data_IF_825754634427
#
_entry.id   IF_825754634427
#
_cell.length_a   1.000
_cell.length_b   1.000
_cell.length_c   1.000
_cell.angle_alpha   90.00
_cell.angle_beta   90.00
_cell.angle_gamma   90.00
#
_symmetry.space_group_name_H-M   'P 1'
#
loop_
_entity.id
_entity.type
_entity.pdbx_description
1 polymer ?
#
# COMPACT_ATOMS: atom_id res chain seq x y z
N UNK A 1 -7.62 20.92 -20.40
CA UNK A 1 -6.98 19.74 -20.70
C UNK A 1 -7.43 18.27 -20.05
N UNK A 2 -7.88 17.64 -20.72
CA UNK A 2 -8.68 15.97 -19.89
C UNK A 2 -7.31 15.58 -20.05
N UNK A 3 -7.10 15.02 -18.93
CA UNK A 3 -6.08 14.31 -18.69
C UNK A 3 -7.01 12.87 -18.83
N UNK A 4 -6.81 12.53 -19.82
CA UNK A 4 -7.25 11.05 -20.56
C UNK A 4 -5.75 9.85 -19.95
N UNK A 5 -6.77 8.94 -19.53
CA UNK A 5 -6.29 7.82 -19.35
C UNK A 5 -5.53 7.51 -18.05
N UNK A 6 -5.70 6.92 -16.81
CA UNK A 6 -5.06 6.77 -15.82
C UNK A 6 -3.64 5.49 -15.58
N UNK A 7 -2.94 6.23 -15.83
CA UNK A 7 -1.61 5.80 -16.29
C UNK A 7 -1.06 4.61 -15.10
N UNK A 8 -1.51 3.55 -14.86
CA UNK A 8 -1.51 2.34 -14.35
C UNK A 8 0.51 1.65 -14.37
N UNK A 9 1.13 1.60 -13.77
CA UNK A 9 2.47 0.96 -13.89
C UNK A 9 2.42 0.28 -14.45
N UNK A 10 3.26 -0.05 -16.09
CA UNK A 10 3.23 -1.59 -16.53
C UNK A 10 4.05 -2.31 -15.70
N UNK A 11 3.23 -3.74 -16.08
CA UNK A 11 4.01 -5.04 -15.65
C UNK A 11 5.27 -5.49 -16.10
N UNK A 12 5.38 -4.99 -17.37
CA UNK A 12 6.99 -4.90 -17.92
C UNK A 12 8.42 -4.05 -17.17
N UNK A 13 7.75 -3.39 -16.34
CA UNK A 13 8.78 -2.62 -15.30
C UNK A 13 8.45 -2.88 -13.75
N UNK A 14 8.07 -3.74 -14.07
CA UNK A 14 8.17 -4.55 -12.13
C UNK A 14 9.39 -4.82 -11.84
N UNK A 15 10.56 -4.85 -12.83
CA UNK A 15 12.11 -5.42 -12.41
C UNK A 15 12.66 -3.83 -11.75
N UNK A 16 11.75 -3.01 -12.35
CA UNK A 16 12.37 -1.80 -11.93
C UNK A 16 12.14 -1.01 -10.39
N UNK A 17 10.71 -1.75 -10.13
CA UNK A 17 9.93 -1.35 -8.58
C UNK A 17 10.53 -2.32 -7.88
N UNK A 18 11.57 -3.23 -7.74
CA UNK A 18 11.65 -4.26 -7.08
C UNK A 18 13.36 -4.51 -7.14
N UNK A 19 14.27 -3.79 -7.05
CA UNK A 19 15.86 -4.08 -7.63
C UNK A 19 16.19 -3.41 -5.96
N UNK A 20 17.79 -3.75 -6.14
CA UNK A 20 18.64 -3.53 -4.89
C UNK A 20 18.95 -2.36 -4.81
N UNK A 21 18.86 -0.87 -6.00
CA UNK A 21 19.11 0.50 -5.67
C UNK A 21 17.83 0.84 -4.53
N UNK A 22 16.53 0.35 -5.05
CA UNK A 22 15.10 0.92 -4.45
C UNK A 22 15.62 0.44 -2.97
N UNK A 23 15.87 -1.19 -2.79
CA UNK A 23 16.41 -1.47 -1.32
C UNK A 23 17.47 -0.57 -0.63
N UNK A 24 18.07 -0.25 -1.46
CA UNK A 24 19.10 0.81 -0.79
C UNK A 24 18.68 2.11 -0.28
N UNK A 25 17.58 3.04 -1.50
CA UNK A 25 17.17 4.18 -0.88
C UNK A 25 15.80 4.39 -0.34
N UNK A 26 15.05 2.72 -0.28
CA UNK A 26 13.81 2.76 0.58
C UNK A 26 13.69 1.27 0.91
N UNK A 27 14.58 1.63 2.05
CA UNK A 27 14.51 -0.14 3.15
C UNK A 27 13.26 -1.13 3.20
N UNK A 28 12.47 -1.52 3.05
CA UNK A 28 11.15 -2.06 3.60
C UNK A 28 11.70 -2.20 5.25
N UNK A 29 12.40 -2.45 5.80
CA UNK A 29 12.25 -3.11 6.99
C UNK A 29 12.19 -1.77 7.92
N UNK A 30 13.24 -0.87 7.43
CA UNK A 30 13.02 0.21 8.17
C UNK A 30 11.69 1.07 8.17
N UNK A 31 11.33 1.03 6.66
CA UNK A 31 10.49 2.06 6.52
C UNK A 31 9.01 1.57 7.79
N UNK A 32 8.72 -0.06 7.27
CA UNK A 32 7.51 -0.68 8.54
C UNK A 32 7.78 -1.35 9.68
N UNK A 33 8.84 -0.67 10.22
CA UNK A 33 9.50 -1.21 11.78
C UNK A 33 8.61 -0.43 12.54
N UNK A 34 8.04 0.88 12.65
CA UNK A 34 7.74 1.65 13.28
C UNK A 34 6.01 1.15 13.64
N UNK A 35 5.67 0.88 12.58
CA UNK A 35 4.34 0.34 12.40
C UNK A 35 3.75 -1.28 12.33
N UNK A 36 4.52 -2.23 12.08
CA UNK A 36 4.25 -3.81 12.47
C UNK A 36 4.61 -4.09 13.30
N UNK A 37 3.86 -5.23 13.59
CA UNK A 37 3.95 -5.83 14.96
C UNK A 37 3.80 -7.33 14.21
N UNK A 38 4.40 -8.42 15.60
CA UNK A 38 3.87 -9.65 15.48
C UNK A 38 2.60 -10.05 15.83
N UNK A 39 2.00 -11.13 14.85
CA UNK A 39 0.30 -11.39 14.54
C UNK A 39 -0.81 -10.31 14.07
N UNK A 40 0.11 -9.15 13.67
CA UNK A 40 -0.80 -8.20 12.92
C UNK A 40 -1.31 -8.88 11.85
N UNK A 41 -3.07 -8.52 11.61
CA UNK A 41 -3.52 -8.65 10.01
C UNK A 41 -3.31 -7.27 9.26
N UNK A 42 -2.15 -6.84 7.96
CA UNK A 42 -1.41 -5.85 7.45
C UNK A 42 -2.27 -6.47 5.83
N UNK A 43 -2.26 -5.03 5.06
CA UNK A 43 -2.60 -4.72 3.85
C UNK A 43 -1.20 -3.79 3.10
N UNK A 44 -0.94 -4.86 2.34
CA UNK A 44 -0.32 -3.92 1.09
C UNK A 44 -0.96 -3.64 -0.54
N UNK A 45 -1.17 -2.18 -0.51
CA UNK A 45 -2.65 -1.61 -1.50
C UNK A 45 -1.36 -1.54 -2.63
N UNK A 46 -1.49 -1.81 -3.97
CA UNK A 46 -0.63 -1.83 -4.61
C UNK A 46 0.63 -2.32 -4.79
N UNK A 47 0.41 -3.53 -4.57
CA UNK A 47 1.78 -4.44 -3.89
C UNK A 47 2.42 -4.37 -4.99
N UNK A 48 2.34 -4.45 -5.74
CA UNK A 48 3.27 -4.72 -7.37
C UNK A 48 3.79 -6.15 -7.42
N UNK A 49 4.59 -6.16 -7.45
CA UNK A 49 5.88 -7.74 -7.56
C UNK A 49 6.41 -7.75 -6.08
N UNK A 50 5.54 -7.36 -4.89
CA UNK A 50 6.13 -8.22 -3.54
C UNK A 50 7.35 -7.13 -2.80
N UNK A 51 7.05 -6.29 -3.10
CA UNK A 51 8.62 -5.52 -2.70
C UNK A 51 8.47 -5.26 -0.84
N UNK A 52 7.56 -4.57 -0.53
CA UNK A 52 6.95 -4.85 0.93
C UNK A 52 6.03 -5.76 1.61
N UNK A 53 5.34 -6.47 -0.02
CA UNK A 53 4.42 -7.66 0.81
C UNK A 53 5.62 -8.93 1.73
N UNK A 54 6.68 -9.34 0.68
CA UNK A 54 7.21 -9.87 1.40
C UNK A 54 8.23 -10.08 3.03
N UNK A 55 8.69 -8.33 3.12
CA UNK A 55 9.18 -8.20 4.42
C UNK A 55 7.52 -8.01 5.31
N UNK A 56 6.29 -7.69 4.79
CA UNK A 56 5.42 -7.53 6.08
C UNK A 56 5.60 -8.95 6.56
N UNK A 57 5.46 -9.96 5.67
CA UNK A 57 4.84 -11.11 5.93
C UNK A 57 6.04 -11.97 6.90
N UNK A 58 7.17 -11.25 6.77
CA UNK A 58 8.35 -11.99 7.55
C UNK A 58 7.98 -10.73 9.05
N UNK A 59 7.83 -9.76 8.89
CA UNK A 59 8.04 -8.86 10.43
C UNK A 59 6.59 -9.38 10.87
N UNK A 60 5.55 -9.62 10.32
CA UNK A 60 3.84 -10.00 11.30
C UNK A 60 4.10 -11.84 11.83
N UNK A 61 4.92 -12.66 11.62
CA UNK A 61 5.78 -13.87 11.65
C UNK A 61 4.60 -14.90 10.97
N UNK A 62 4.00 -16.06 11.93
CA UNK A 62 3.55 -17.03 11.83
C UNK A 62 1.92 -16.65 12.54
N UNK A 63 1.75 -16.31 13.21
CA UNK A 63 0.31 -15.89 13.84
C UNK A 63 -0.08 -14.81 12.89
N UNK A 64 0.37 -13.39 12.02
CA UNK A 64 0.30 -13.24 11.48
C UNK A 64 -0.28 -12.86 9.89
N UNK A 65 -0.63 -11.77 9.69
CA UNK A 65 -1.17 -12.34 7.60
C UNK A 65 -0.77 -11.05 7.41
N UNK A 66 -0.64 -11.05 5.79
CA UNK A 66 -0.63 -9.76 4.74
C UNK A 66 -1.54 -10.56 3.78
N UNK A 67 -2.54 -8.65 3.68
CA UNK A 67 -3.07 -9.08 2.15
C UNK A 67 -2.34 -7.88 1.41
N UNK A 68 -1.86 -8.81 0.50
CA UNK A 68 -1.38 -8.28 -0.96
C UNK A 68 -2.19 -7.92 -2.14
N UNK A 69 -3.13 -6.82 -2.24
CA UNK A 69 -4.00 -6.64 -3.11
C UNK A 69 -3.41 -5.47 -4.54
N UNK A 70 -3.69 -6.04 -5.42
CA UNK A 70 -3.52 -5.03 -6.99
C UNK A 70 -4.45 -5.28 -8.01
N UNK A 71 -4.13 -4.03 -8.81
CA UNK A 71 -5.17 -4.24 -9.87
C UNK A 71 -4.89 -4.95 -10.86
N UNK A 72 -3.04 -5.24 -11.05
CA UNK A 72 -2.74 -5.87 -12.23
C UNK A 72 -2.37 -7.55 -11.76
N UNK A 73 -3.36 -8.46 -12.18
CA UNK A 73 -2.93 -10.07 -12.25
C UNK A 73 -1.52 -10.16 -12.23
N UNK A 74 -1.27 -9.94 -13.42
CA UNK A 74 0.42 -9.84 -13.80
C UNK A 74 1.42 -10.02 -12.89
N UNK A 75 0.97 -8.73 -11.96
CA UNK A 75 1.83 -8.38 -10.75
C UNK A 75 1.70 -9.28 -9.42
N UNK A 76 0.29 -9.65 -9.68
CA UNK A 76 -0.13 -10.69 -8.52
C UNK A 76 0.87 -12.13 -8.72
N UNK A 77 1.10 -12.55 -10.27
CA UNK A 77 1.73 -13.84 -10.64
C UNK A 77 3.22 -13.66 -10.55
N UNK A 78 3.78 -12.26 -10.25
CA UNK A 78 5.04 -12.38 -10.29
C UNK A 78 4.92 -12.25 -8.66
N UNK A 79 4.93 -11.89 -7.70
CA UNK A 79 4.54 -12.06 -6.16
C UNK A 79 4.21 -13.68 -6.04
N UNK A 80 3.41 -13.76 -6.22
CA UNK A 80 3.07 -15.36 -6.47
C UNK A 80 4.17 -16.45 -6.89
N UNK A 81 4.61 -16.49 -7.66
CA UNK A 81 6.30 -17.12 -8.13
C UNK A 81 7.48 -16.77 -7.05
N UNK A 82 7.26 -15.54 -6.52
CA UNK A 82 8.00 -15.41 -5.41
C UNK A 82 8.39 -16.21 -4.06
N UNK A 83 7.05 -15.82 -3.60
CA UNK A 83 6.47 -16.59 -2.51
C UNK A 83 6.38 -18.66 -2.66
N UNK A 84 6.13 -18.86 -3.88
CA UNK A 84 5.67 -20.39 -3.83
C UNK A 84 6.44 -21.06 -3.34
N UNK A 85 6.32 -22.58 -2.58
CA UNK A 85 7.70 -23.06 -1.97
C UNK A 85 8.01 -22.61 -0.56
N UNK A 86 7.75 -21.59 0.29
CA UNK A 86 8.36 -21.01 1.17
C UNK A 86 7.12 -20.70 2.07
N UNK A 87 7.83 -20.77 3.14
CA UNK A 87 6.87 -20.04 4.71
C UNK A 87 5.95 -18.84 4.40
N UNK A 88 6.32 -17.85 3.28
CA UNK A 88 5.48 -16.86 3.66
C UNK A 88 4.02 -16.99 2.47
N UNK A 89 4.25 -18.19 1.61
CA UNK A 89 2.69 -18.27 1.00
C UNK A 89 1.56 -18.53 1.67
N UNK A 90 1.88 -19.30 3.28
CA UNK A 90 0.90 -18.89 3.93
C UNK A 90 0.24 -18.27 4.58
N UNK A 91 1.54 -17.13 4.57
CA UNK A 91 0.91 -15.74 5.31
C UNK A 91 0.49 -14.89 4.17
N UNK A 92 0.66 -14.77 2.95
CA UNK A 92 0.50 -13.90 2.42
C UNK A 92 -0.71 -14.19 0.93
N UNK A 93 -1.95 -13.82 1.26
CA UNK A 93 -3.36 -13.48 0.57
C UNK A 93 -2.72 -12.68 -0.59
N UNK A 94 -3.21 -12.74 -2.00
CA UNK A 94 -3.30 -12.33 -2.85
C UNK A 94 -4.80 -11.88 -3.56
N UNK A 95 -5.20 -10.73 -3.83
CA UNK A 95 -6.38 -10.21 -3.95
C UNK A 95 -6.31 -9.00 -5.10
N UNK A 96 -6.74 -9.50 -6.05
CA UNK A 96 -7.09 -9.02 -7.49
C UNK A 96 -8.29 -7.82 -7.23
N UNK A 97 -7.59 -6.21 -7.53
CA UNK A 97 -8.81 -5.57 -7.45
C UNK A 97 -8.91 -4.79 -8.51
N UNK A 98 -10.37 -4.48 -8.46
CA UNK A 98 -11.12 -3.99 -9.47
C UNK A 98 -10.85 -2.38 -9.59
N UNK A 99 -11.16 -1.38 -10.48
CA UNK A 99 -11.06 0.23 -10.52
C UNK A 99 -11.71 0.90 -9.05
N UNK A 100 -12.87 0.29 -9.03
CA UNK A 100 -13.83 1.05 -8.08
C UNK A 100 -14.04 -0.20 -7.07
N UNK A 101 -13.58 -1.20 -6.94
CA UNK A 101 -13.02 -1.84 -5.63
C UNK A 101 -12.10 -3.10 -5.20
N UNK A 102 -12.00 -2.65 -3.79
CA UNK A 102 -10.22 -3.24 -3.75
C UNK A 102 -10.38 -4.74 -3.18
N UNK A 103 -11.49 -4.96 -3.17
CA UNK A 103 -12.08 -6.92 -3.29
C UNK A 103 -11.34 -7.37 -1.90
N UNK A 104 -11.29 -6.19 -1.08
CA UNK A 104 -10.34 -6.70 0.55
C UNK A 104 -11.61 -6.56 1.76
N UNK A 105 -11.82 -7.86 2.48
CA UNK A 105 -12.48 -7.58 3.47
C UNK A 105 -12.41 -7.73 4.97
N UNK A 106 -11.27 -8.17 4.91
CA UNK A 106 -10.52 -8.60 6.42
C UNK A 106 -10.37 -7.35 6.98
N UNK A 107 -10.50 -7.47 8.30
CA UNK A 107 -10.22 -6.11 9.33
C UNK A 107 -8.40 -6.05 9.20
N UNK A 108 -8.32 -5.05 9.49
CA UNK A 108 -6.05 -4.65 9.23
C UNK A 108 -6.06 -4.21 10.42
N UNK A 109 -5.07 -4.51 10.88
CA UNK A 109 -4.06 -3.53 12.55
C UNK A 109 -3.10 -2.10 11.53
N UNK A 110 -2.61 -2.34 10.07
CA UNK A 110 -2.07 -1.64 9.50
C UNK A 110 -2.55 -2.05 7.94
N UNK A 111 -2.52 -0.94 7.17
CA UNK A 111 -2.41 -0.39 5.81
C UNK A 111 -0.92 0.05 5.24
N UNK A 112 -0.46 0.04 4.13
CA UNK A 112 0.57 0.30 3.08
C UNK A 112 -0.13 0.96 2.17
N UNK A 113 -0.23 2.06 1.53
CA UNK A 113 -0.39 2.57 -0.26
C UNK A 113 0.76 3.40 -0.73
N UNK A 114 1.70 2.55 -1.19
CA UNK A 114 2.84 3.29 -1.97
C UNK A 114 2.86 3.38 -3.47
N UNK A 115 2.93 4.39 -3.42
CA UNK A 115 3.36 5.26 -5.11
C UNK A 115 2.14 4.71 -5.70
N UNK A 116 0.84 4.78 -5.13
CA UNK A 116 -0.59 3.87 -5.84
C UNK A 116 -1.29 5.37 -5.65
N UNK A 117 -1.87 5.93 -4.76
CA UNK A 117 -3.21 6.68 -4.28
C UNK A 117 -3.41 7.72 -5.69
N UNK A 118 -2.07 8.16 -6.41
CA UNK A 118 -2.34 9.17 -7.45
C UNK A 118 -3.18 8.72 -8.53
N UNK A 119 -2.73 7.00 -8.64
CA UNK A 119 -3.59 6.16 -9.84
C UNK A 119 -4.87 5.68 -9.51
N UNK A 120 -5.24 6.18 -8.30
CA UNK A 120 -7.06 5.80 -8.13
C UNK A 120 -8.24 6.45 -8.51
N UNK A 121 -8.72 6.10 -9.53
CA UNK A 121 -9.88 6.87 -10.56
C UNK A 121 -10.61 7.53 -9.11
N UNK A 122 -11.48 7.00 -7.93
CA UNK A 122 -12.06 7.39 -7.12
C UNK A 122 -11.42 7.17 -5.49
N UNK A 123 -10.79 8.38 -5.38
CA UNK A 123 -9.93 7.89 -4.26
C UNK A 123 -11.00 8.76 -3.02
N UNK A 124 -12.34 8.72 -2.78
CA UNK A 124 -13.18 8.97 -2.16
C UNK A 124 -13.96 7.56 -1.61
N UNK A 125 -13.84 6.96 -2.84
CA UNK A 125 -14.44 5.14 -2.71
C UNK A 125 -13.39 4.46 -2.32
N UNK A 126 -12.57 4.59 -2.71
CA UNK A 126 -10.97 3.94 -1.85
C UNK A 126 -11.10 4.42 -0.35
N UNK A 127 -10.86 5.28 -0.18
CA UNK A 127 -10.71 5.86 0.97
C UNK A 127 -11.49 5.52 2.42
N UNK A 128 -13.46 5.36 1.53
CA UNK A 128 -14.31 4.73 2.23
C UNK A 128 -14.22 3.23 2.41
N UNK A 129 -13.88 2.47 1.32
CA UNK A 129 -13.44 1.11 1.38
C UNK A 129 -12.43 1.02 2.54
N UNK A 130 -11.01 1.65 2.55
CA UNK A 130 -10.27 1.45 3.57
C UNK A 130 -10.34 1.24 4.94
N UNK A 131 -11.25 2.68 5.10
CA UNK A 131 -12.36 2.92 6.87
C UNK A 131 -13.30 1.47 6.63
N UNK A 132 -13.41 0.96 5.96
CA UNK A 132 -14.78 0.14 6.13
C UNK A 132 -13.99 -1.49 7.18
N UNK A 133 -12.98 -1.55 6.45
CA UNK A 133 -12.15 -3.05 6.74
C UNK A 133 -10.60 -2.34 7.83
N UNK A 134 -10.67 -0.95 8.14
CA UNK A 134 -9.83 -1.00 9.32
C UNK A 134 -10.24 -1.17 10.56
N UNK A 135 -9.25 -1.61 11.18
CA UNK A 135 -10.08 -1.91 12.93
C UNK A 135 -9.60 -0.62 13.90
N UNK A 136 -10.17 -0.53 14.56
CA UNK A 136 -9.35 0.55 16.11
C UNK A 136 -8.01 0.87 15.84
N UNK A 137 -7.95 1.86 16.49
CA UNK A 137 -6.20 1.98 16.16
C UNK A 137 -5.22 1.90 15.07
N UNK A 138 -6.31 1.61 13.85
CA UNK A 138 -5.24 1.20 12.95
C UNK A 138 -4.20 2.39 12.13
N UNK A 139 -3.26 2.04 11.66
CA UNK A 139 -2.50 2.94 11.05
C UNK A 139 -2.41 3.04 9.49
N UNK A 140 -2.35 3.59 8.88
CA UNK A 140 -2.36 3.62 7.18
C UNK A 140 -1.22 4.21 6.54
N UNK A 141 -0.35 3.91 6.50
CA UNK A 141 0.81 4.95 5.59
C UNK A 141 0.63 4.73 4.02
N UNK A 142 0.41 6.15 4.06
CA UNK A 142 0.27 6.53 2.38
C UNK A 142 2.05 7.52 2.32
N UNK A 143 2.18 6.57 0.95
CA UNK A 143 3.56 7.13 0.68
C UNK A 143 3.15 7.81 -1.20
N UNK A 144 3.33 8.96 -1.35
CA UNK A 144 3.44 8.94 -3.48
C UNK A 144 4.53 10.44 -3.50
N UNK A 145 5.26 9.37 -4.88
CA UNK A 145 5.81 10.14 -5.13
C UNK A 145 5.83 11.86 -5.42
N UNK A 146 7.36 12.80 -5.41
CA UNK A 146 7.31 14.10 -5.54
C UNK A 146 7.26 14.47 -6.78
N UNK A 147 8.43 13.66 -7.46
CA UNK A 147 8.80 14.30 -8.82
C UNK A 147 8.05 13.79 -10.53
N UNK A 148 7.59 14.70 -10.86
CA UNK A 148 6.62 14.80 -12.17
C UNK A 148 5.41 14.02 -11.80
N UNK A 149 4.55 13.43 -10.55
CA UNK A 149 3.69 12.78 -10.34
C UNK A 149 2.68 13.44 -9.47
N UNK A 150 3.18 14.17 -8.16
CA UNK A 150 2.51 14.25 -7.33
C UNK A 150 2.58 15.37 -6.74
N UNK A 151 2.22 16.40 -6.94
CA UNK A 151 2.60 17.87 -6.12
C UNK A 151 2.18 17.70 -5.17
N UNK A 152 2.17 18.99 -4.23
CA UNK A 152 1.81 19.32 -2.80
C UNK A 152 0.65 19.31 -2.71
N UNK A 153 -0.27 20.19 -3.66
CA UNK A 153 -1.21 20.16 -3.40
C UNK A 153 -2.05 19.32 -3.85
N UNK A 154 -1.72 18.50 -4.69
CA UNK A 154 -2.44 17.18 -4.78
C UNK A 154 -2.29 15.92 -3.80
N UNK A 155 -1.20 16.15 -3.48
CA UNK A 155 -1.33 15.48 -1.86
C UNK A 155 -2.05 15.68 -0.68
N UNK A 156 -2.18 17.42 -0.49
CA UNK A 156 -3.35 17.22 0.78
C UNK A 156 -4.57 17.24 0.49
N UNK A 157 -4.52 17.68 -1.40
CA UNK A 157 -6.43 17.28 -1.46
C UNK A 157 -6.60 15.95 -1.28
N UNK A 158 -5.18 14.73 -1.52
CA UNK A 158 -5.71 13.62 -1.30
C UNK A 158 -6.07 12.77 -0.10
N UNK A 159 -5.10 13.83 1.19
CA UNK A 159 -5.32 13.82 2.20
C UNK A 159 -6.74 14.02 3.19
N UNK A 160 -7.28 15.28 2.43
CA UNK A 160 -8.39 16.26 2.91
C UNK A 160 -9.98 14.93 2.13
N UNK A 161 -9.20 14.22 1.10
CA UNK A 161 -10.63 13.23 1.08
C UNK A 161 -10.36 11.81 2.44
N UNK A 162 -9.41 11.60 2.71
CA UNK A 162 -8.86 10.39 3.51
C UNK A 162 -9.90 11.70 5.26
N UNK A 163 -9.71 12.46 5.12
CA UNK A 163 -9.70 12.91 6.46
C UNK A 163 -12.11 13.07 6.29
N UNK A 164 -12.06 13.08 5.06
CA UNK A 164 -13.91 13.13 4.52
C UNK A 164 -14.25 11.86 4.97
N UNK A 165 -13.76 10.67 4.97
CA UNK A 165 -13.79 9.62 5.23
C UNK A 165 -13.65 8.74 6.48
N UNK A 166 -13.20 10.15 7.24
CA UNK A 166 -13.07 9.59 8.66
C UNK A 166 -11.59 9.13 9.40
N UNK A 167 -10.87 9.58 8.43
CA UNK A 167 -9.43 9.47 9.29
C UNK A 167 -8.62 10.70 9.51
N UNK A 168 -7.70 10.42 10.45
CA UNK A 168 -7.23 11.58 10.74
C UNK A 168 -5.81 11.21 10.49
N UNK A 169 -5.11 12.28 9.58
CA UNK A 169 -3.91 12.56 8.76
C UNK A 169 -2.63 12.98 9.52
N UNK A 170 -1.67 12.63 10.20
CA UNK A 170 -0.39 13.34 10.69
C UNK A 170 0.58 13.33 9.41
N UNK A 171 1.50 13.98 9.93
CA UNK A 171 2.83 13.68 9.49
C UNK A 171 3.62 12.37 9.38
N UNK A 172 3.68 11.57 8.18
CA UNK A 172 4.75 10.46 8.05
C UNK A 172 6.13 10.64 8.36
N UNK A 173 6.84 9.70 7.67
CA UNK A 173 8.30 8.95 7.74
C UNK A 173 8.72 10.20 6.98
N UNK A 174 9.96 10.63 7.01
CA UNK A 174 10.63 11.53 5.91
C UNK A 174 11.60 9.90 5.57
N UNK A 175 10.74 10.31 3.63
CA UNK A 175 11.02 9.41 2.71
C UNK A 175 11.75 10.17 1.74
N UNK A 176 13.23 9.89 0.85
CA UNK A 176 13.55 10.42 -0.27
C UNK A 176 12.45 10.22 -0.99
N UNK A 177 12.38 11.67 -2.15
CA UNK A 177 11.05 11.95 -2.79
C UNK A 177 10.20 11.48 -2.93
N UNK A 178 9.40 11.30 -2.01
CA UNK A 178 8.01 10.78 -1.62
C UNK A 178 7.16 11.86 -0.86
N UNK A 179 5.92 12.39 -0.22
CA UNK A 179 5.36 12.75 0.62
C UNK A 179 4.80 11.65 0.97
N UNK A 180 4.44 11.87 2.70
CA UNK A 180 4.12 10.65 3.44
C UNK A 180 3.15 10.98 4.42
N UNK A 181 2.38 10.46 4.69
CA UNK A 181 1.01 10.63 5.76
C UNK A 181 0.80 9.23 6.49
N UNK A 182 0.92 9.48 7.77
CA UNK A 182 0.15 8.13 8.99
C UNK A 182 -1.26 8.77 8.65
N UNK A 183 -2.51 8.26 8.14
CA UNK A 183 -3.92 7.97 8.46
C UNK A 183 -4.13 7.23 9.76
N UNK A 184 -5.12 7.66 10.54
CA UNK A 184 -5.39 6.75 11.81
C UNK A 184 -6.75 6.94 12.08
N UNK A 185 -7.84 6.05 12.74
CA UNK A 185 -8.87 6.39 12.89
C UNK A 185 -9.13 6.91 14.39
N UNK A 186 -10.24 7.93 14.59
CA UNK A 186 -10.93 7.95 15.76
C UNK A 186 -11.07 7.06 16.94
N UNK A 187 -10.29 7.22 17.90
CA UNK A 187 -11.55 6.14 18.88
C UNK A 187 -12.58 5.75 18.91
#
# INVERSE_FOLDING_TARGET
MARGENFVCPVRFAWSIDNRIRRWLQDPRKILAPFIREGMSVLDMGCGPGFFSVEMARMVGRDGSVVAADLQEGMLQKLRAKIRGTELEERIRLVKCEPDNINVSEKIDFGLAFWMVHEVPDQRAFFRQLKAISREKVRILIVEPKLFHVSRREFETTMALAGRAGFQASQGPRLPLSWSAVLETDL
#
